data_IF_889240113507
#
_entry.id   IF_889240113507
#
_cell.length_a   1.000
_cell.length_b   1.000
_cell.length_c   1.000
_cell.angle_alpha   90.00
_cell.angle_beta   90.00
_cell.angle_gamma   90.00
#
_symmetry.space_group_name_H-M   'P 1'
#
loop_
_entity.id
_entity.type
_entity.pdbx_description
1 polymer ?
#
# COMPACT_ATOMS: atom_id res chain seq x y z
N UNK A 1 -6.11 -2.28 14.50
CA UNK A 1 -4.57 -1.99 14.49
C UNK A 1 -4.29 -1.07 13.57
N UNK A 2 -2.89 -0.04 13.82
CA UNK A 2 -2.92 0.59 13.19
C UNK A 2 -1.66 0.34 11.71
N UNK A 3 -1.78 1.88 11.03
CA UNK A 3 -0.93 1.71 9.76
C UNK A 3 0.18 0.52 9.79
N UNK A 4 0.80 0.84 11.19
CA UNK A 4 2.49 0.15 10.89
C UNK A 4 1.97 -1.13 10.86
N UNK A 5 1.17 -2.35 11.54
CA UNK A 5 0.89 -3.64 11.07
C UNK A 5 0.73 -3.83 9.69
N UNK A 6 -0.02 -2.79 9.04
CA UNK A 6 -0.21 -2.64 7.41
C UNK A 6 1.09 -2.33 6.42
N UNK A 7 2.07 -1.66 7.10
CA UNK A 7 3.28 -1.02 6.31
C UNK A 7 4.25 -2.64 6.51
N UNK A 8 4.39 -3.17 7.86
CA UNK A 8 5.01 -4.58 7.95
C UNK A 8 4.29 -5.63 7.31
N UNK A 9 3.23 -5.52 6.65
CA UNK A 9 2.48 -6.48 5.75
C UNK A 9 2.92 -6.30 4.03
N UNK A 10 3.24 -5.03 3.81
CA UNK A 10 3.48 -4.54 2.75
C UNK A 10 4.79 -4.56 2.18
N UNK A 11 5.95 -5.12 3.50
CA UNK A 11 7.21 -4.80 2.91
C UNK A 11 8.04 -5.94 2.62
N UNK A 12 7.29 -7.07 2.57
CA UNK A 12 7.43 -8.30 2.28
C UNK A 12 6.92 -8.58 0.35
N UNK A 13 7.92 -8.99 -0.66
CA UNK A 13 8.16 -9.05 -1.47
C UNK A 13 6.58 -9.53 -2.44
N UNK A 14 7.01 -11.19 -1.53
CA UNK A 14 5.04 -12.11 -1.57
C UNK A 14 3.90 -11.47 -1.65
N UNK A 15 4.04 -11.22 -0.34
CA UNK A 15 2.47 -10.51 0.35
C UNK A 15 2.58 -9.11 -0.82
N UNK A 16 3.72 -8.47 -1.37
CA UNK A 16 3.20 -7.66 -2.70
C UNK A 16 2.22 -7.76 -3.56
N UNK A 17 2.75 -9.18 -4.25
CA UNK A 17 2.32 -9.89 -5.03
C UNK A 17 0.91 -9.83 -4.63
N UNK A 18 0.54 -11.03 -3.71
CA UNK A 18 -0.41 -11.10 -3.24
C UNK A 18 -1.59 -10.06 -3.23
N UNK A 19 -1.22 -8.92 -2.35
CA UNK A 19 -2.21 -7.57 -2.65
C UNK A 19 -2.14 -7.10 -3.85
N UNK A 20 -1.12 -7.03 -4.69
CA UNK A 20 -2.00 -6.80 -6.39
C UNK A 20 -2.52 -7.45 -6.54
N UNK A 21 -2.49 -8.92 -6.91
CA UNK A 21 -3.33 -10.16 -7.88
C UNK A 21 -4.47 -9.57 -6.59
N UNK A 22 -5.20 -9.19 -5.26
CA UNK A 22 -6.23 -9.11 -5.14
C UNK A 22 -6.90 -7.80 -5.53
N UNK A 23 -6.55 -7.04 -5.98
CA UNK A 23 -6.74 -5.72 -6.44
C UNK A 23 -8.20 -5.95 -7.99
N UNK A 24 -7.94 -7.14 -8.40
CA UNK A 24 -8.82 -7.20 -9.10
C UNK A 24 -10.23 -8.29 -8.80
N UNK A 25 -10.51 -8.24 -6.86
CA UNK A 25 -11.37 -8.91 -6.47
C UNK A 25 -11.18 -10.15 -5.88
N UNK A 26 -12.41 -10.50 -4.74
CA UNK A 26 -11.77 -11.80 -4.07
C UNK A 26 -11.43 -12.62 -4.62
N UNK A 27 -10.27 -13.70 -3.69
CA UNK A 27 -9.63 -14.83 -4.43
C UNK A 27 -9.54 -15.82 -3.72
N UNK A 28 -9.69 -17.46 -3.94
CA UNK A 28 -9.16 -18.58 -3.14
C UNK A 28 -7.88 -18.60 -3.57
N UNK A 29 -7.26 -19.21 -2.32
CA UNK A 29 -6.02 -19.29 -1.93
C UNK A 29 -5.37 -20.02 -3.47
N UNK A 30 -5.95 -20.99 -3.82
CA UNK A 30 -5.59 -21.61 -4.90
C UNK A 30 -5.09 -20.99 -6.12
N UNK A 31 -5.80 -19.72 -6.41
CA UNK A 31 -5.82 -19.05 -7.81
C UNK A 31 -4.32 -17.88 -7.18
N UNK A 32 -4.68 -17.66 -5.85
CA UNK A 32 -3.39 -16.09 -5.12
C UNK A 32 -2.16 -17.27 -5.63
N UNK A 33 -2.00 -18.19 -5.09
CA UNK A 33 -0.57 -18.79 -5.43
C UNK A 33 -0.65 -19.64 -6.34
N UNK A 34 -1.57 -19.16 -7.64
CA UNK A 34 -1.04 -20.13 -9.13
C UNK A 34 0.42 -19.30 -9.58
N UNK A 35 1.23 -19.68 -9.81
CA UNK A 35 2.73 -19.60 -10.95
C UNK A 35 3.65 -18.52 -9.61
N UNK A 36 3.25 -19.08 -8.68
CA UNK A 36 4.27 -18.21 -7.39
C UNK A 36 5.41 -19.45 -6.95
N UNK A 37 6.67 -18.54 -7.17
CA UNK A 37 7.92 -19.47 -6.73
C UNK A 37 7.61 -19.91 -5.18
N UNK A 38 6.95 -19.61 -4.44
CA UNK A 38 6.97 -20.62 -3.47
C UNK A 38 5.53 -21.77 -3.14
N UNK A 39 5.28 -22.40 -1.83
CA UNK A 39 4.78 -23.66 -1.95
C UNK A 39 3.15 -22.56 -1.44
N UNK A 40 2.44 -23.77 -1.60
CA UNK A 40 0.52 -23.00 -1.44
C UNK A 40 0.37 -23.13 0.36
N UNK A 41 1.25 -24.11 0.91
CA UNK A 41 1.31 -23.48 2.31
C UNK A 41 2.00 -22.52 2.65
N UNK A 42 3.32 -22.19 2.17
CA UNK A 42 4.04 -20.54 2.08
C UNK A 42 2.64 -19.41 2.17
N UNK A 43 2.06 -19.43 0.81
CA UNK A 43 0.61 -18.69 0.58
C UNK A 43 0.04 -18.58 1.91
N UNK A 44 -0.67 -19.76 2.15
CA UNK A 44 -1.64 -19.45 3.41
C UNK A 44 -0.97 -19.44 4.74
N UNK A 45 0.18 -19.29 4.99
CA UNK A 45 1.16 -18.96 6.09
C UNK A 45 0.92 -16.68 5.97
N UNK A 46 1.14 -16.37 4.74
CA UNK A 46 1.15 -15.10 4.63
C UNK A 46 0.04 -14.25 4.36
N UNK A 47 -1.02 -15.16 4.07
CA UNK A 47 -2.18 -14.83 4.28
C UNK A 47 -2.71 -14.96 5.63
N UNK A 48 -2.47 -15.25 6.08
CA UNK A 48 -2.78 -15.50 7.77
C UNK A 48 -2.40 -14.49 8.21
N UNK A 49 -0.94 -13.81 8.15
CA UNK A 49 -0.02 -13.22 8.94
C UNK A 49 -1.39 -11.56 8.00
N UNK A 50 -1.56 -11.50 6.63
CA UNK A 50 -2.17 -10.28 6.19
C UNK A 50 -3.43 -10.34 7.34
N UNK A 51 -4.47 -11.60 7.30
CA UNK A 51 -5.84 -11.09 7.73
C UNK A 51 -5.17 -10.69 9.76
N UNK A 52 -4.61 -11.38 10.33
CA UNK A 52 -4.08 -10.62 11.60
C UNK A 52 -3.58 -9.59 11.51
N UNK A 53 -2.79 -9.12 10.33
CA UNK A 53 -2.75 -7.46 10.21
C UNK A 53 -4.40 -6.53 9.77
N UNK A 54 -5.17 -7.54 9.51
CA UNK A 54 -6.30 -6.04 8.72
C UNK A 54 -6.11 -5.86 7.36
N UNK A 55 -4.86 -6.65 6.91
CA UNK A 55 -5.13 -6.21 5.57
C UNK A 55 -5.89 -6.91 4.42
N UNK A 56 -6.25 -8.11 5.03
CA UNK A 56 -7.32 -8.80 4.19
C UNK A 56 -8.17 -9.10 4.99
N UNK A 57 -9.77 -9.80 4.29
CA UNK A 57 -10.96 -10.29 5.15
C UNK A 57 -10.91 -11.54 4.01
N UNK A 58 -11.92 -12.74 5.09
CA UNK A 58 -11.89 -14.11 4.28
C UNK A 58 -13.67 -13.90 4.76
N UNK A 59 -13.50 -14.25 3.52
CA UNK A 59 -15.23 -14.86 3.41
C UNK A 59 -15.38 -16.14 2.72
N UNK A 60 -16.65 -16.90 3.27
CA UNK A 60 -16.81 -18.30 2.94
C UNK A 60 -17.80 -17.93 1.94
N UNK A 61 -17.08 -19.16 0.30
CA UNK A 61 -18.19 -19.21 -0.55
C UNK A 61 -18.26 -20.93 -0.23
N UNK A 62 -18.80 -21.45 -0.28
CA UNK A 62 -19.46 -23.48 -0.23
C UNK A 62 -18.01 -23.35 0.44
N UNK A 63 -17.39 -24.43 0.21
CA UNK A 63 -16.27 -24.94 0.93
C UNK A 63 -15.04 -24.41 0.95
N UNK A 64 -15.11 -23.26 -0.14
CA UNK A 64 -13.73 -22.68 -0.40
C UNK A 64 -13.93 -21.09 1.06
N UNK A 65 -12.44 -20.57 0.36
CA UNK A 65 -12.56 -19.65 1.50
C UNK A 65 -12.20 -18.20 0.52
N UNK A 66 -12.36 -17.46 0.22
CA UNK A 66 -12.59 -16.33 -0.75
C UNK A 66 -11.47 -14.50 0.23
N UNK A 67 -10.20 -14.77 -0.38
CA UNK A 67 -9.75 -13.32 0.70
C UNK A 67 -9.99 -11.99 -0.58
N UNK A 68 -9.53 -11.23 0.24
CA UNK A 68 -10.15 -9.94 -0.24
C UNK A 68 -9.41 -9.15 0.87
N UNK A 69 -8.99 -7.83 -0.22
CA UNK A 69 -8.65 -6.89 0.62
C UNK A 69 -8.91 -5.52 1.23
N UNK A 70 -8.96 -5.14 2.32
CA UNK A 70 -9.44 -4.37 3.04
C UNK A 70 -9.15 -3.23 3.05
N UNK A 71 -9.92 -1.92 2.28
CA UNK A 71 -9.29 -0.91 1.92
C UNK A 71 -9.35 0.46 2.90
N UNK A 72 -9.96 -0.26 4.19
CA UNK A 72 -9.52 0.53 5.64
C UNK A 72 -8.17 0.53 5.66
N UNK A 73 -7.81 -0.86 6.07
CA UNK A 73 -6.21 -0.98 6.30
C UNK A 73 -5.57 -0.25 5.04
N UNK A 74 -5.59 -0.23 4.23
CA UNK A 74 -4.79 0.59 3.27
C UNK A 74 -4.78 2.09 3.26
N UNK A 75 -5.92 2.74 3.71
CA UNK A 75 -6.51 4.13 3.25
C UNK A 75 -5.63 4.74 4.99
N UNK A 76 -5.45 3.32 6.23
CA UNK A 76 -5.04 4.10 6.88
C UNK A 76 -3.50 4.56 6.45
N UNK A 77 -2.91 3.86 5.72
CA UNK A 77 -1.20 3.76 5.35
C UNK A 77 -1.31 5.25 4.18
N UNK A 78 -2.36 5.07 3.20
CA UNK A 78 -2.31 6.55 3.01
C UNK A 78 -2.62 7.73 3.61
N UNK A 79 -3.29 7.50 4.50
CA UNK A 79 -3.10 8.76 5.29
C UNK A 79 -2.02 9.45 5.92
N UNK A 80 -1.49 8.22 6.91
CA UNK A 80 -0.02 8.38 6.99
C UNK A 80 0.68 9.31 6.10
N UNK A 81 0.58 8.51 4.75
CA UNK A 81 1.76 8.92 3.86
C UNK A 81 1.49 10.08 3.52
N UNK A 82 -0.27 10.55 3.44
CA UNK A 82 -0.55 11.88 2.39
C UNK A 82 0.09 13.04 3.74
N UNK A 83 0.39 12.53 5.46
CA UNK A 83 1.15 14.01 6.43
C UNK A 83 2.47 14.33 5.44
N UNK A 84 3.56 13.16 5.18
CA UNK A 84 4.35 13.60 4.75
C UNK A 84 4.06 14.51 3.48
N UNK A 85 3.76 14.02 2.58
CA UNK A 85 3.23 14.82 0.74
C UNK A 85 2.96 16.19 1.55
N UNK A 86 2.02 16.58 2.36
CA UNK A 86 1.29 17.91 2.66
C UNK A 86 2.77 18.67 3.25
N UNK A 87 3.63 18.14 4.14
CA UNK A 87 4.58 18.66 4.64
C UNK A 87 5.36 18.70 3.51
N UNK A 88 6.02 18.20 2.72
CA UNK A 88 7.18 18.34 1.98
C UNK A 88 6.57 19.11 0.99
N UNK A 89 5.40 18.82 0.44
CA UNK A 89 4.92 19.88 -1.13
C UNK A 89 4.58 21.43 -0.63
N UNK A 90 4.59 21.44 0.85
CA UNK A 90 4.62 23.06 1.49
C UNK A 90 5.98 23.13 1.53
N UNK A 91 6.74 22.75 1.56
CA UNK A 91 8.45 22.97 1.74
C UNK A 91 9.01 23.44 0.51
N UNK A 92 8.26 22.21 -0.49
CA UNK A 92 9.00 22.64 -1.70
C UNK A 92 7.86 23.55 -2.64
N UNK A 93 6.66 23.93 -2.28
CA UNK A 93 6.11 25.49 -2.69
C UNK A 93 6.56 26.34 -2.04
N UNK A 94 6.77 26.92 -1.35
CA UNK A 94 7.79 27.58 -0.62
C UNK A 94 9.36 27.77 -1.05
N UNK A 95 10.13 26.90 -1.22
CA UNK A 95 11.03 27.16 -1.92
C UNK A 95 11.27 27.30 -3.41
N UNK A 96 10.02 27.17 -4.27
CA UNK A 96 9.86 27.18 -5.21
C UNK A 96 9.86 28.48 -5.62
N UNK A 97 8.64 29.37 -5.01
CA UNK A 97 8.17 30.69 -4.16
C UNK A 97 9.71 31.63 -4.02
N UNK A 98 10.06 31.24 -3.28
CA UNK A 98 11.35 32.07 -3.11
C UNK A 98 12.90 32.13 -4.18
N UNK A 99 12.75 30.73 -4.72
CA UNK A 99 13.47 30.59 -6.23
C UNK A 99 12.90 31.75 -7.22
N UNK A 100 11.67 31.76 -7.16
CA UNK A 100 10.95 32.55 -8.87
C UNK A 100 11.06 33.88 -8.35
N UNK A 101 10.97 34.55 -6.33
CA UNK A 101 11.33 36.02 -6.29
C UNK A 101 12.32 36.49 -6.66
N UNK A 102 14.00 35.28 -5.65
CA UNK A 102 15.16 35.93 -6.39
C UNK A 102 15.39 35.85 -7.75
N UNK A 103 15.00 34.78 -8.46
CA UNK A 103 15.39 35.04 -9.89
C UNK A 103 14.65 36.30 -10.55
N UNK A 104 13.36 37.05 -10.33
CA UNK A 104 12.78 37.99 -10.42
C UNK A 104 13.71 39.08 -10.51
N UNK A 105 14.25 38.97 -8.95
CA UNK A 105 15.29 40.05 -8.32
C UNK A 105 16.54 40.18 -9.16
N UNK A 106 16.97 38.93 -9.53
CA UNK A 106 18.25 39.20 -10.13
C UNK A 106 18.24 39.24 -11.55
N UNK A 107 16.99 39.73 -12.25
CA UNK A 107 16.80 39.61 -13.68
C UNK A 107 17.76 40.76 -14.30
N UNK A 108 18.40 40.94 -15.48
CA UNK A 108 19.14 42.59 -15.37
C UNK A 108 17.95 43.38 -15.98
N UNK A 109 18.31 44.73 -15.93
CA UNK A 109 17.00 45.32 -16.23
C UNK A 109 17.57 45.53 -18.19
N UNK A 110 17.04 45.51 -18.57
CA UNK A 110 17.07 46.26 -20.40
C UNK A 110 16.75 47.52 -20.22
#
# INVERSE_FOLDING_TARGET
MGYQATLAILADPTRQVLVERLRSGPMPVGKLASGLPVSRPAVSKHLRLMKGAGVVRVTEDGTRNLYELDLGSLDEVRRYLDRFWDTSLKRLKTAAERSYEEGKRRRPRR
#
